data_IF_165169575411
#
_entry.id   IF_165169575411
#
_cell.length_a   1.000
_cell.length_b   1.000
_cell.length_c   1.000
_cell.angle_alpha   90.00
_cell.angle_beta   90.00
_cell.angle_gamma   90.00
#
_symmetry.space_group_name_H-M   'P 1'
#
loop_
_entity.id
_entity.type
_entity.pdbx_description
1 polymer ?
#
# COMPACT_ATOMS: atom_id res chain seq x y z
N UNK A 1 0.41 -19.73 18.42
CA UNK A 1 0.11 -18.59 18.41
C UNK A 1 0.51 -18.17 17.30
N UNK A 2 1.91 -18.39 17.06
CA UNK A 2 2.67 -17.50 15.70
C UNK A 2 1.44 -17.92 14.61
N UNK A 3 1.75 -19.42 14.59
CA UNK A 3 0.52 -19.55 13.27
C UNK A 3 -0.77 -18.88 12.93
N UNK A 4 -1.63 -18.14 14.42
CA UNK A 4 -2.65 -17.78 14.55
C UNK A 4 -2.36 -16.18 13.89
N UNK A 5 -1.45 -15.73 14.46
CA UNK A 5 -0.81 -14.34 14.12
C UNK A 5 -0.72 -14.02 12.35
N UNK A 6 0.03 -14.62 12.06
CA UNK A 6 0.55 -15.08 11.07
C UNK A 6 -0.70 -15.26 9.73
N UNK A 7 -2.11 -16.30 10.23
CA UNK A 7 -2.96 -16.45 9.53
C UNK A 7 -3.94 -14.82 9.95
N UNK A 8 -3.82 -14.66 10.78
CA UNK A 8 -4.57 -13.21 10.80
C UNK A 8 -3.98 -12.05 10.05
N UNK A 9 -2.40 -11.86 9.79
CA UNK A 9 -1.79 -10.61 8.73
C UNK A 9 -2.15 -11.42 7.31
N UNK A 10 -2.14 -12.69 6.86
CA UNK A 10 -2.55 -12.65 5.84
C UNK A 10 -3.69 -12.15 5.61
N UNK A 11 -5.22 -12.25 6.53
CA UNK A 11 -6.47 -12.17 5.99
C UNK A 11 -6.92 -10.45 6.38
N UNK A 12 -5.67 -9.67 6.97
CA UNK A 12 -5.83 -8.11 6.53
C UNK A 12 -5.05 -8.20 5.55
N UNK A 13 -4.10 -8.37 5.13
CA UNK A 13 -3.51 -8.55 3.50
C UNK A 13 -4.74 -8.83 2.32
N UNK A 14 -5.23 -9.96 2.54
CA UNK A 14 -5.99 -10.36 1.62
C UNK A 14 -7.34 -9.14 1.37
N UNK A 15 -7.79 -8.66 2.58
CA UNK A 15 -8.93 -7.60 2.98
C UNK A 15 -8.33 -6.48 2.22
N UNK A 16 -7.31 -5.86 2.73
CA UNK A 16 -6.65 -4.66 2.32
C UNK A 16 -6.58 -4.78 0.00
N UNK A 17 -6.10 -6.18 -0.26
CA UNK A 17 -5.82 -6.29 -1.48
C UNK A 17 -7.46 -5.99 -1.99
N UNK A 18 -8.46 -6.52 -1.14
CA UNK A 18 -9.77 -6.52 -1.37
C UNK A 18 -10.52 -5.08 -1.92
N UNK A 19 -10.08 -4.32 -0.81
CA UNK A 19 -10.14 -2.99 -1.09
C UNK A 19 -9.75 -1.99 -1.73
N UNK A 20 -8.34 -1.99 -2.26
CA UNK A 20 -7.96 -1.88 -3.10
C UNK A 20 -8.03 -1.59 -4.91
N UNK A 21 -8.38 -3.43 -4.97
CA UNK A 21 -8.99 -3.72 -6.39
C UNK A 21 -10.56 -3.41 -6.57
N UNK A 22 -11.36 -3.82 -5.51
CA UNK A 22 -12.73 -3.64 -5.80
C UNK A 22 -13.56 -2.26 -5.38
N UNK A 23 -12.91 -1.20 -4.55
CA UNK A 23 -13.46 -0.54 -3.79
C UNK A 23 -14.00 -0.48 -2.08
N UNK A 24 -14.28 0.08 -1.36
CA UNK A 24 -14.98 0.32 -0.37
C UNK A 24 -16.29 -0.55 -0.86
N UNK A 25 -16.52 -1.73 0.41
CA UNK A 25 -17.84 -2.83 0.11
C UNK A 25 -18.04 -3.16 1.35
N UNK A 26 -19.00 -3.44 1.90
CA UNK A 26 -19.75 -4.04 2.92
C UNK A 26 -19.10 -5.12 3.76
N UNK A 27 -18.77 -6.20 2.44
CA UNK A 27 -17.84 -7.35 2.62
C UNK A 27 -16.62 -6.97 3.28
N UNK A 28 -15.84 -6.22 2.54
CA UNK A 28 -14.76 -5.77 3.04
C UNK A 28 -14.56 -4.66 4.57
N UNK A 29 -15.63 -3.81 4.33
CA UNK A 29 -15.58 -3.19 6.20
C UNK A 29 -15.90 -4.40 7.04
N UNK A 30 -16.75 -5.20 7.03
CA UNK A 30 -17.24 -6.41 7.93
C UNK A 30 -16.02 -7.10 7.94
N UNK A 31 -15.13 -7.69 6.71
CA UNK A 31 -13.59 -8.00 7.25
C UNK A 31 -12.56 -7.54 8.04
N UNK A 32 -12.76 -6.12 8.12
CA UNK A 32 -11.86 -5.84 8.72
C UNK A 32 -12.53 -5.32 10.54
N UNK A 33 -13.74 -5.43 10.60
CA UNK A 33 -14.23 -5.59 12.03
C UNK A 33 -14.31 -6.99 12.40
N UNK A 34 -13.79 -7.90 11.58
CA UNK A 34 -13.62 -9.72 12.07
C UNK A 34 -12.09 -9.60 12.05
N UNK A 35 -11.45 -9.17 11.35
CA UNK A 35 -9.98 -8.92 12.19
C UNK A 35 -9.40 -7.97 13.24
N UNK A 36 -10.26 -6.60 13.90
CA UNK A 36 -10.32 -6.21 14.76
C UNK A 36 -10.94 -7.64 15.67
N UNK A 37 -11.57 -7.76 15.99
CA UNK A 37 -12.13 -8.71 17.09
C UNK A 37 -11.49 -9.91 17.06
N UNK A 38 -10.77 -10.20 16.29
CA UNK A 38 -9.70 -12.15 16.35
C UNK A 38 -8.55 -11.27 16.38
N UNK A 39 -7.90 -9.88 16.63
CA UNK A 39 -6.71 -9.52 17.06
C UNK A 39 -7.12 -9.34 18.48
N UNK A 40 -8.39 -8.22 19.12
CA UNK A 40 -8.03 -8.02 19.97
C UNK A 40 -8.28 -9.47 21.07
N UNK A 41 -9.26 -10.70 20.41
CA UNK A 41 -8.66 -11.52 20.81
C UNK A 41 -7.21 -12.41 21.62
N UNK A 42 -6.39 -12.07 20.72
CA UNK A 42 -4.69 -12.88 20.76
C UNK A 42 -4.21 -11.86 21.95
N UNK A 43 -4.76 -10.36 22.24
CA UNK A 43 -4.64 -10.03 23.90
C UNK A 43 -3.02 -9.18 23.10
N UNK A 44 -2.02 -8.88 23.66
CA UNK A 44 -0.61 -7.88 23.24
C UNK A 44 -0.19 -8.23 22.03
N UNK A 45 0.25 -9.54 21.40
CA UNK A 45 0.38 -9.78 20.48
C UNK A 45 -0.27 -9.41 19.47
N UNK A 46 -1.96 -9.45 19.58
CA UNK A 46 -2.37 -8.92 18.27
C UNK A 46 -2.47 -7.19 18.36
N UNK A 47 -1.96 -6.85 19.25
CA UNK A 47 -2.62 -5.27 19.58
C UNK A 47 -1.78 -4.56 18.74
N UNK A 48 -1.02 -4.24 17.73
CA UNK A 48 -0.45 -4.03 16.30
C UNK A 48 -1.71 -4.28 14.79
N UNK A 49 -2.18 -5.14 15.04
CA UNK A 49 -3.07 -5.89 13.97
C UNK A 49 -4.86 -5.21 14.65
N UNK A 50 -5.39 -5.27 15.85
CA UNK A 50 -6.19 -4.01 16.12
C UNK A 50 -6.20 -2.40 15.64
N UNK A 51 -4.58 -2.34 15.59
CA UNK A 51 -4.27 -0.82 14.94
C UNK A 51 -4.66 -0.61 13.43
N UNK A 52 -3.87 -1.93 12.60
CA UNK A 52 -3.89 -1.91 11.13
C UNK A 52 -5.47 -2.03 11.11
N UNK A 53 -6.13 -2.73 11.71
CA UNK A 53 -7.61 -3.50 11.06
C UNK A 53 -8.37 -1.45 11.65
N UNK A 54 -8.26 -0.80 12.53
CA UNK A 54 -8.64 0.61 12.78
C UNK A 54 -8.11 1.21 11.89
N UNK A 55 -6.93 1.33 11.30
CA UNK A 55 -6.62 2.25 10.49
C UNK A 55 -7.25 1.95 9.47
N UNK A 56 -7.11 0.68 8.38
CA UNK A 56 -7.57 0.77 7.23
C UNK A 56 -9.35 1.06 7.22
N UNK A 57 -10.26 0.68 8.66
CA UNK A 57 -11.22 1.75 8.79
C UNK A 57 -11.78 2.91 8.70
N UNK A 58 -10.63 3.90 8.96
CA UNK A 58 -10.65 5.13 9.13
C UNK A 58 -10.34 5.24 7.89
N UNK A 59 -9.01 5.03 6.86
CA UNK A 59 -9.46 5.02 5.27
C UNK A 59 -10.53 5.09 5.10
N UNK A 60 -11.15 3.73 4.92
CA UNK A 60 -12.24 3.67 4.60
C UNK A 60 -13.39 4.72 4.43
N UNK A 61 -13.92 5.07 6.15
CA UNK A 61 -14.35 6.16 6.25
C UNK A 61 -14.21 7.57 5.47
N UNK A 62 -12.88 7.91 5.65
CA UNK A 62 -12.68 8.79 4.97
C UNK A 62 -12.68 8.80 3.55
N UNK A 63 -12.72 8.09 2.75
CA UNK A 63 -13.02 7.84 1.42
C UNK A 63 -14.52 7.92 1.39
N UNK A 64 -14.84 7.23 2.08
CA UNK A 64 -16.58 7.77 2.29
C UNK A 64 -17.10 9.16 2.67
N UNK A 65 -16.10 9.98 3.01
CA UNK A 65 -16.42 11.59 3.68
C UNK A 65 -17.34 11.47 4.86
N UNK A 66 -17.08 10.13 5.65
CA UNK A 66 -17.74 10.02 7.36
C UNK A 66 -16.32 10.77 8.15
N UNK A 67 -15.98 11.98 8.69
CA UNK A 67 -14.77 12.26 9.21
C UNK A 67 -15.19 12.18 10.96
N UNK A 68 -16.68 12.04 11.16
CA UNK A 68 -16.82 11.69 12.60
C UNK A 68 -16.05 10.13 12.79
N UNK A 69 -16.37 9.00 11.69
CA UNK A 69 -15.91 7.74 11.98
C UNK A 69 -14.63 7.45 11.12
N UNK A 70 -14.10 8.04 11.09
CA UNK A 70 -12.30 8.82 10.63
C UNK A 70 -12.12 9.04 11.55
N UNK A 71 -12.37 9.70 12.27
CA UNK A 71 -11.66 10.06 13.57
C UNK A 71 -11.50 8.61 14.92
N UNK A 72 -13.06 8.31 14.80
CA UNK A 72 -13.19 7.38 15.60
C UNK A 72 -12.28 6.07 15.76
N UNK A 73 -12.38 5.74 14.31
CA UNK A 73 -11.38 4.57 14.22
C UNK A 73 -9.56 4.89 14.20
N UNK A 74 -9.56 6.80 14.03
CA UNK A 74 -8.05 6.93 13.94
C UNK A 74 -7.72 6.71 15.24
N UNK A 75 -9.09 7.20 16.38
CA UNK A 75 -8.17 6.96 17.75
C UNK A 75 -8.31 6.01 18.33
N UNK A 76 -8.62 4.95 18.08
CA UNK A 76 -8.57 3.67 18.02
C UNK A 76 -7.93 3.03 17.99
N UNK A 77 -7.07 3.15 16.51
CA UNK A 77 -5.73 2.96 16.40
C UNK A 77 -4.56 3.50 16.53
N UNK A 78 -4.56 4.63 17.29
CA UNK A 78 -3.75 5.67 17.79
C UNK A 78 -3.30 5.00 19.36
N UNK A 79 -4.63 4.58 20.16
CA UNK A 79 -4.83 3.64 21.27
C UNK A 79 -4.16 2.23 21.10
N UNK A 80 -4.02 1.72 20.30
CA UNK A 80 -3.58 0.53 19.83
C UNK A 80 -2.21 0.63 19.50
N UNK A 81 -1.66 1.61 19.07
CA UNK A 81 -0.40 2.16 18.65
C UNK A 81 0.50 2.13 17.57
N UNK A 82 -1.23 2.81 16.46
CA UNK A 82 -0.74 3.47 15.08
C UNK A 82 0.10 5.16 15.68
N UNK A 83 1.01 4.78 14.71
CA UNK A 83 1.94 5.67 14.69
C UNK A 83 2.75 6.39 13.30
N UNK A 84 1.77 6.20 12.54
CA UNK A 84 2.10 6.92 10.77
C UNK A 84 1.74 8.18 10.76
N UNK A 85 2.86 8.87 11.33
CA UNK A 85 2.75 10.50 11.22
C UNK A 85 2.50 10.87 9.65
N UNK A 86 3.19 10.24 8.58
CA UNK A 86 3.70 10.77 7.46
C UNK A 86 2.28 10.18 6.92
N UNK A 87 1.34 9.41 7.08
CA UNK A 87 0.25 9.17 6.49
C UNK A 87 -0.83 10.73 6.84
N UNK A 88 -0.82 11.10 7.78
CA UNK A 88 -1.75 12.19 8.07
C UNK A 88 -1.29 13.67 7.40
N UNK A 89 -0.25 13.52 6.83
CA UNK A 89 0.30 14.79 5.86
C UNK A 89 -0.24 14.31 4.27
N UNK A 90 -0.67 13.39 4.39
CA UNK A 90 -1.72 13.39 2.72
C UNK A 90 -2.52 14.55 2.49
N UNK A 91 -2.20 15.00 1.14
CA UNK A 91 -2.99 16.58 0.71
C UNK A 91 -4.48 16.54 1.33
N UNK A 92 -5.35 15.04 1.08
CA UNK A 92 -6.84 15.28 1.26
C UNK A 92 -6.96 15.77 3.01
N UNK A 93 -6.11 14.70 3.73
CA UNK A 93 -6.03 14.79 5.27
C UNK A 93 -5.78 16.06 5.94
N UNK A 94 -5.28 17.23 5.04
CA UNK A 94 -4.60 18.24 5.89
C UNK A 94 -5.91 19.35 6.36
N UNK A 95 -6.90 19.07 5.79
CA UNK A 95 -8.26 19.74 5.90
C UNK A 95 -9.14 19.47 7.46
N UNK A 96 -8.15 18.31 8.14
CA UNK A 96 -8.68 17.90 9.86
C UNK A 96 -7.24 18.56 10.14
N UNK A 97 -6.13 18.94 10.03
CA UNK A 97 -4.84 19.60 10.75
C UNK A 97 -5.89 20.90 11.50
N UNK A 98 -7.13 21.28 11.25
CA UNK A 98 -7.98 22.26 12.60
C UNK A 98 -8.93 21.75 13.28
N UNK A 99 -9.00 20.42 12.72
CA UNK A 99 -10.26 19.79 14.50
C UNK A 99 -9.19 19.50 15.53
N UNK A 100 -9.39 19.89 16.38
CA UNK A 100 -8.89 19.30 17.83
C UNK A 100 -9.05 18.30 18.55
N UNK A 101 -9.83 17.59 17.61
CA UNK A 101 -9.83 16.12 17.96
C UNK A 101 -8.74 15.54 17.13
N UNK A 102 -8.60 15.54 16.29
CA UNK A 102 -7.55 14.94 14.95
C UNK A 102 -6.19 15.55 15.87
N UNK A 103 -6.01 16.97 16.00
CA UNK A 103 -4.86 17.20 16.64
C UNK A 103 -4.13 16.42 18.40
N UNK A 104 -5.70 16.62 18.91
CA UNK A 104 -5.47 15.23 19.99
C UNK A 104 -5.08 13.90 20.27
N UNK A 105 -5.37 13.11 19.25
CA UNK A 105 -5.10 11.96 18.33
C UNK A 105 -3.81 12.19 18.29
N UNK A 106 -2.93 13.35 17.51
CA UNK A 106 -1.77 12.77 17.01
C UNK A 106 -0.86 13.65 17.82
N UNK A 107 -0.76 13.71 18.64
CA UNK A 107 -0.28 14.93 20.00
C UNK A 107 -0.06 13.11 20.77
N UNK A 108 -0.26 12.31 20.76
CA UNK A 108 -0.79 10.81 21.18
C UNK A 108 0.58 10.04 20.55
N UNK A 109 0.92 10.35 19.57
CA UNK A 109 1.44 9.43 18.27
C UNK A 109 2.97 9.69 18.89
N UNK A 110 4.19 8.60 18.74
CA UNK A 110 5.71 8.51 19.27
C UNK A 110 6.01 7.83 18.30
N UNK A 111 7.20 8.26 17.72
CA UNK A 111 8.20 7.72 17.09
C UNK A 111 9.66 7.89 16.88
N UNK A 112 10.46 6.94 16.26
CA UNK A 112 11.59 6.85 16.20
C UNK A 112 12.04 7.63 15.25
N UNK A 113 13.49 8.27 15.06
CA UNK A 113 13.98 8.57 13.54
C UNK A 113 14.43 7.78 12.80
N UNK A 114 14.28 6.40 13.10
CA UNK A 114 14.52 5.19 12.12
C UNK A 114 13.25 4.95 11.55
N UNK A 115 11.74 4.84 11.69
CA UNK A 115 10.99 4.35 11.92
C UNK A 115 10.45 5.34 10.91
N UNK A 116 10.86 6.59 11.19
CA UNK A 116 10.21 7.78 10.33
C UNK A 116 10.83 7.92 9.27
N UNK A 117 12.09 7.64 8.84
CA UNK A 117 12.85 7.35 7.89
C UNK A 117 12.63 6.32 6.82
N UNK A 118 11.90 5.42 7.64
CA UNK A 118 11.06 4.40 6.82
C UNK A 118 9.92 4.82 6.21
N UNK A 119 9.08 5.27 7.28
CA UNK A 119 7.81 5.92 6.71
C UNK A 119 7.38 5.99 5.37
N UNK A 120 8.45 7.19 5.22
CA UNK A 120 9.26 8.46 4.23
C UNK A 120 9.29 7.63 2.91
N UNK A 121 10.16 6.05 3.45
CA UNK A 121 10.72 5.41 2.32
C UNK A 121 9.42 4.78 1.72
N UNK A 122 8.42 4.00 2.80
CA UNK A 122 6.92 2.85 2.49
C UNK A 122 6.57 3.85 1.75
N UNK A 123 5.72 5.18 1.71
CA UNK A 123 5.01 5.85 1.47
C UNK A 123 5.76 6.53 0.31
N UNK A 124 6.57 6.75 -0.11
CA UNK A 124 7.85 7.08 -1.34
C UNK A 124 6.94 5.75 -2.24
N UNK A 125 7.29 4.09 -1.77
CA UNK A 125 7.27 3.29 -2.71
C UNK A 125 5.51 3.19 -3.07
N UNK A 126 4.77 3.41 -1.83
CA UNK A 126 3.39 3.24 -3.10
C UNK A 126 3.13 4.09 -3.75
N UNK A 127 3.83 5.06 -3.84
CA UNK A 127 3.49 6.66 -4.82
C UNK A 127 3.80 5.80 -6.12
N UNK A 128 5.23 5.47 -6.11
CA UNK A 128 6.43 5.21 -7.46
C UNK A 128 5.11 4.03 -7.71
N UNK A 129 4.82 2.84 -7.14
CA UNK A 129 4.20 1.96 -7.41
C UNK A 129 2.64 1.90 -7.97
N UNK A 130 2.10 3.22 -7.75
CA UNK A 130 0.87 3.44 -8.26
C UNK A 130 0.75 4.09 -9.85
N UNK A 131 2.19 5.01 -9.59
CA UNK A 131 2.68 5.70 -10.77
C UNK A 131 3.29 5.10 -12.13
N UNK A 132 4.00 3.42 -11.48
CA UNK A 132 4.06 2.61 -12.55
C UNK A 132 3.23 2.08 -13.21
N UNK A 133 2.29 1.36 -12.25
CA UNK A 133 1.05 0.62 -12.68
C UNK A 133 0.45 1.88 -13.65
N UNK A 134 -0.01 3.02 -13.44
CA UNK A 134 -0.47 3.85 -14.59
C UNK A 134 0.50 3.99 -15.79
N UNK A 135 2.09 3.80 -15.44
CA UNK A 135 2.51 4.28 -16.99
C UNK A 135 2.21 2.89 -17.25
N UNK A 136 2.59 1.46 -17.04
CA UNK A 136 2.45 0.46 -17.67
C UNK A 136 1.20 0.10 -18.22
N UNK A 137 -0.15 0.60 -17.64
CA UNK A 137 -1.59 1.03 -18.37
C UNK A 137 -1.28 1.54 -19.68
N UNK A 138 -0.58 2.24 -19.33
CA UNK A 138 -0.59 3.80 -21.00
C UNK A 138 0.51 3.27 -22.23
N UNK A 139 1.43 2.11 -21.80
CA UNK A 139 2.57 1.42 -22.29
C UNK A 139 1.85 0.37 -22.91
N UNK A 140 1.08 -0.40 -22.13
CA UNK A 140 0.25 -1.64 -22.83
C UNK A 140 -1.23 -1.38 -23.86
N UNK A 141 -1.22 -0.01 -24.68
CA UNK A 141 -2.20 0.88 -25.44
C UNK A 141 -1.44 0.12 -26.41
N UNK A 142 -2.56 -0.56 -27.47
CA UNK A 142 -1.85 -0.73 -29.21
C UNK A 142 -0.69 -1.46 -28.60
N UNK A 143 -0.40 -2.02 -28.01
CA UNK A 143 0.22 -3.50 -27.92
C UNK A 143 -0.31 -4.57 -28.40
N UNK A 144 0.72 -4.76 -29.65
CA UNK A 144 0.24 -6.19 -30.04
C UNK A 144 0.71 -7.54 -29.72
N UNK A 145 1.97 -7.50 -28.63
CA UNK A 145 2.39 -8.95 -28.34
C UNK A 145 1.23 -9.82 -27.91
N UNK A 146 1.37 -11.03 -27.22
CA UNK A 146 0.51 -11.89 -25.98
C UNK A 146 1.33 -12.21 -24.61
N UNK A 147 2.33 -11.17 -24.64
CA UNK A 147 2.83 -11.01 -23.50
C UNK A 147 2.30 -10.46 -22.04
N UNK A 148 2.48 -11.08 -20.66
CA UNK A 148 2.27 -9.96 -19.59
C UNK A 148 3.24 -9.69 -19.14
N UNK A 149 3.28 -8.58 -18.22
CA UNK A 149 4.02 -7.37 -17.80
C UNK A 149 3.61 -7.20 -16.50
N UNK A 150 5.10 -7.92 -15.71
CA UNK A 150 4.81 -7.40 -14.15
C UNK A 150 5.03 -5.96 -13.86
N UNK A 151 4.79 -5.77 -12.78
CA UNK A 151 5.30 -4.45 -12.39
C UNK A 151 5.76 -4.86 -10.82
N UNK A 152 7.14 -4.51 -11.16
CA UNK A 152 8.13 -4.49 -10.48
C UNK A 152 7.82 -4.35 -9.04
N UNK A 153 8.33 -5.02 -8.29
CA UNK A 153 7.92 -5.47 -6.78
C UNK A 153 9.40 -4.61 -5.38
N UNK A 154 8.98 -3.73 -4.83
CA UNK A 154 10.07 -3.22 -3.99
C UNK A 154 9.95 -4.19 -2.70
N UNK A 155 11.16 -4.65 -2.17
CA UNK A 155 11.77 -5.64 -1.14
C UNK A 155 11.20 -4.83 0.37
N UNK A 156 10.60 -5.40 0.76
CA UNK A 156 10.44 -4.98 1.76
C UNK A 156 11.45 -5.00 3.21
N UNK A 157 11.68 -3.93 3.48
CA UNK A 157 12.69 -3.81 4.86
C UNK A 157 12.20 -4.96 6.05
N UNK A 158 13.67 -5.53 6.48
CA UNK A 158 13.78 -7.03 6.81
C UNK A 158 13.97 -6.68 8.53
N UNK A 159 14.59 -5.09 8.41
CA UNK A 159 14.56 -5.07 9.78
C UNK A 159 13.35 -4.67 10.76
N UNK A 160 13.68 -5.07 12.60
CA UNK A 160 13.08 -4.80 13.39
C UNK A 160 12.35 -3.67 13.30
N UNK A 161 11.41 -3.14 13.43
CA UNK A 161 10.86 -1.74 13.51
C UNK A 161 10.84 -1.37 15.03
N UNK A 162 10.89 0.06 15.55
CA UNK A 162 10.88 0.14 16.75
C UNK A 162 9.11 0.50 17.55
N UNK A 163 8.41 0.43 16.27
CA UNK A 163 6.95 0.85 16.33
C UNK A 163 6.43 0.23 15.68
N UNK A 164 5.01 -0.26 16.23
CA UNK A 164 4.05 -1.10 15.36
C UNK A 164 3.34 -0.21 14.07
N UNK A 165 3.50 0.91 14.39
CA UNK A 165 2.82 1.70 12.61
C UNK A 165 3.67 0.96 11.34
N UNK A 166 4.72 0.60 11.37
CA UNK A 166 5.90 0.66 10.87
C UNK A 166 5.41 -1.50 9.82
N UNK A 167 5.19 -1.95 10.26
CA UNK A 167 4.75 -3.12 10.24
C UNK A 167 3.24 -2.69 9.65
N UNK A 168 2.30 -2.35 10.03
CA UNK A 168 1.28 -1.88 9.29
C UNK A 168 1.90 -1.37 8.05
N UNK A 169 2.22 -0.24 7.87
CA UNK A 169 2.62 0.70 6.10
C UNK A 169 3.17 -0.55 5.91
N UNK A 170 4.10 -1.15 6.00
CA UNK A 170 4.59 -2.36 5.18
C UNK A 170 3.63 -3.45 4.86
N UNK A 171 2.77 -3.98 5.80
CA UNK A 171 1.28 -4.38 5.33
C UNK A 171 0.64 -3.75 4.05
N UNK A 172 0.51 -2.57 4.11
CA UNK A 172 -0.42 -1.64 3.39
C UNK A 172 0.50 -1.10 1.78
N UNK A 173 1.70 -1.54 1.60
CA UNK A 173 2.96 -1.38 0.70
C UNK A 173 2.56 -2.56 -0.13
N UNK A 174 2.67 -3.91 0.63
CA UNK A 174 2.96 -5.46 0.36
C UNK A 174 1.38 -5.28 -0.42
N UNK A 175 -0.02 -5.03 -0.02
CA UNK A 175 -1.13 -5.12 -0.33
C UNK A 175 -1.10 -4.55 -1.83
N UNK A 176 -0.48 -2.90 -1.69
CA UNK A 176 -0.49 -2.03 -2.77
C UNK A 176 0.45 -2.62 -3.82
N UNK A 177 1.48 -3.55 -3.57
CA UNK A 177 2.20 -3.97 -4.39
C UNK A 177 1.01 -5.66 -5.10
N UNK A 178 0.36 -6.58 -4.31
CA UNK A 178 -0.50 -6.84 -4.89
C UNK A 178 -1.75 -6.75 -5.94
N UNK A 179 -2.20 -5.80 -5.28
CA UNK A 179 -3.38 -5.06 -5.49
C UNK A 179 -2.96 -4.38 -6.92
N UNK A 180 -1.85 -3.79 -7.57
CA UNK A 180 -1.86 -3.43 -8.66
C UNK A 180 -0.96 -4.15 -9.44
N UNK A 181 -0.11 -5.18 -8.53
CA UNK A 181 -0.03 -6.65 -9.68
C UNK A 181 -1.12 -7.22 -10.55
N UNK A 182 -1.86 -7.55 -9.53
CA UNK A 182 -3.59 -8.59 -10.10
C UNK A 182 -4.37 -7.53 -11.44
N UNK A 183 -4.28 -6.10 -10.99
CA UNK A 183 -4.69 -5.29 -11.79
C UNK A 183 -4.05 -4.82 -13.56
N UNK A 184 -3.16 -5.29 -13.10
CA UNK A 184 -2.36 -5.29 -14.47
C UNK A 184 -1.96 -6.49 -15.58
N UNK A 185 -1.88 -7.71 -15.01
CA UNK A 185 -1.87 -9.37 -15.10
C UNK A 185 -3.37 -9.23 -15.60
N UNK A 186 -4.46 -8.85 -14.61
CA UNK A 186 -5.94 -8.35 -15.46
C UNK A 186 -6.42 -8.28 -16.65
N UNK A 187 -5.53 -6.67 -16.96
CA UNK A 187 -5.43 -5.86 -17.99
C UNK A 187 -4.93 -6.41 -19.11
N UNK A 188 -3.45 -7.12 -19.00
CA UNK A 188 -2.57 -7.88 -19.95
C UNK A 188 -3.46 -9.12 -21.03
N UNK A 189 -4.01 -9.85 -19.71
CA UNK A 189 -4.84 -11.11 -20.55
C UNK A 189 -5.90 -10.16 -21.30
N UNK A 190 -6.79 -9.53 -20.85
CA UNK A 190 -7.84 -9.25 -21.67
C UNK A 190 -6.97 -8.86 -23.27
N UNK A 191 -6.02 -7.61 -22.99
CA UNK A 191 -5.31 -7.61 -24.13
C UNK A 191 -4.90 -8.45 -25.24
N UNK A 192 -3.85 -9.65 -24.08
CA UNK A 192 -4.05 -10.59 -25.28
C UNK A 192 -5.36 -11.50 -25.50
N UNK A 193 -6.21 -11.57 -25.28
CA UNK A 193 -7.06 -12.60 -25.92
C UNK A 193 -7.84 -11.48 -26.77
N UNK A 194 -8.11 -10.16 -27.04
CA UNK A 194 -8.41 -9.44 -27.94
C UNK A 194 -7.61 -9.86 -29.19
N UNK A 195 -6.55 -9.32 -29.19
CA UNK A 195 -5.06 -9.77 -29.91
C UNK A 195 -5.18 -11.22 -30.46
N UNK A 196 -5.32 -12.82 -30.07
CA UNK A 196 -5.32 -13.67 -30.45
C UNK A 196 -6.92 -13.78 -31.13
N UNK A 197 -7.89 -13.12 -30.46
CA UNK A 197 -9.24 -13.27 -31.16
C UNK A 197 -9.64 -12.55 -32.70
N UNK A 198 -8.51 -11.33 -32.88
CA UNK A 198 -8.68 -10.73 -34.11
C UNK A 198 -7.50 -11.37 -34.94
N UNK A 199 -6.74 -12.03 -34.46
CA UNK A 199 -5.99 -12.91 -35.49
C UNK A 199 -6.52 -14.46 -35.91
N UNK A 200 -7.44 -14.76 -35.22
CA UNK A 200 -8.31 -15.82 -35.66
C UNK A 200 -9.36 -15.41 -36.61
N UNK A 201 -9.74 -14.16 -36.59
CA UNK A 201 -10.70 -13.41 -38.13
C UNK A 201 -10.38 -13.18 -39.41
N UNK A 202 -9.14 -12.88 -39.56
CA UNK A 202 -8.47 -12.49 -40.48
C UNK A 202 -7.13 -12.20 -40.64
N UNK A 203 -6.45 -12.95 -40.12
CA UNK A 203 -4.94 -13.40 -40.13
C UNK A 203 -3.71 -12.41 -40.74
N UNK A 204 -4.39 -11.27 -40.08
CA UNK A 204 -3.96 -9.85 -40.93
C UNK A 204 -2.52 -9.66 -39.96
N UNK A 205 -2.48 -10.57 -38.73
CA UNK A 205 -1.52 -10.78 -37.67
C UNK A 205 -0.10 -9.86 -37.76
N UNK A 206 0.41 -8.46 -37.15
CA UNK A 206 1.64 -8.28 -38.08
C UNK A 206 3.05 -8.55 -36.60
N UNK A 207 3.10 -9.86 -37.00
CA UNK A 207 4.09 -10.74 -36.34
C UNK A 207 5.67 -9.77 -35.97
N UNK A 208 5.77 -9.00 -36.91
CA UNK A 208 7.30 -8.24 -36.73
C UNK A 208 6.67 -7.47 -35.77
N UNK A 209 5.73 -6.63 -35.60
CA UNK A 209 5.50 -5.23 -34.90
C UNK A 209 5.26 -6.08 -33.44
N UNK A 210 4.58 -7.38 -33.33
CA UNK A 210 4.12 -8.10 -32.49
C UNK A 210 5.51 -8.58 -31.58
N UNK A 211 6.95 -8.91 -32.36
CA UNK A 211 7.92 -8.90 -31.43
C UNK A 211 8.79 -7.83 -30.98
N UNK A 212 8.24 -7.02 -31.70
CA UNK A 212 9.17 -5.47 -31.04
C UNK A 212 8.61 -5.18 -29.78
N UNK A 213 6.98 -5.16 -29.72
CA UNK A 213 6.67 -4.63 -28.77
C UNK A 213 6.95 -5.89 -27.20
N UNK A 214 6.83 -7.12 -27.47
CA UNK A 214 7.37 -7.91 -26.51
C UNK A 214 8.82 -7.71 -26.27
N UNK A 215 10.05 -7.57 -27.19
CA UNK A 215 10.89 -7.00 -26.45
C UNK A 215 11.18 -5.57 -25.98
N UNK A 216 10.43 -4.99 -26.50
CA UNK A 216 10.52 -3.87 -25.43
C UNK A 216 9.39 -3.76 -24.13
N UNK A 217 8.64 -4.28 -23.99
CA UNK A 217 8.21 -4.46 -22.93
C UNK A 217 9.15 -5.24 -21.48
N UNK A 218 10.40 -6.28 -22.26
CA UNK A 218 10.96 -7.21 -21.08
C UNK A 218 11.96 -5.95 -21.09
N UNK A 219 12.25 -5.41 -21.88
CA UNK A 219 13.33 -4.00 -21.22
C UNK A 219 12.79 -3.39 -20.83
N UNK A 220 11.94 -2.60 -20.28
CA UNK A 220 11.06 -2.00 -19.56
C UNK A 220 10.85 -2.64 -18.18
N UNK A 221 10.28 -3.78 -18.14
CA UNK A 221 10.29 -4.42 -17.22
C UNK A 221 11.67 -5.07 -16.34
N UNK A 222 12.45 -5.09 -17.13
CA UNK A 222 13.96 -5.26 -16.45
C UNK A 222 14.40 -3.82 -15.82
N UNK A 223 14.28 -2.84 -16.46
CA UNK A 223 14.74 -1.47 -16.13
C UNK A 223 13.81 -1.28 -15.05
N UNK A 224 12.93 -1.69 -14.74
CA UNK A 224 11.89 -1.20 -13.56
C UNK A 224 12.20 -2.21 -12.55
N UNK A 225 12.46 -3.53 -12.68
CA UNK A 225 12.84 -4.35 -11.95
C UNK A 225 14.41 -4.07 -10.77
N UNK A 226 15.55 -3.80 -11.84
CA UNK A 226 16.52 -3.02 -11.77
C UNK A 226 16.60 -1.62 -10.62
N UNK A 227 15.46 -0.89 -11.47
CA UNK A 227 15.22 0.26 -10.15
C UNK A 227 14.86 0.26 -8.97
N UNK A 228 13.68 -0.23 -8.72
CA UNK A 228 13.03 -1.16 -7.29
C UNK A 228 14.21 -1.88 -6.57
N UNK A 229 14.83 -3.01 -7.27
CA UNK A 229 16.03 -2.90 -6.29
C UNK A 229 17.21 -2.15 -5.65
N UNK A 230 17.40 -1.29 -6.50
CA UNK A 230 18.31 0.10 -6.25
C UNK A 230 17.92 0.97 -5.05
N UNK A 231 16.55 1.02 -5.13
CA UNK A 231 15.76 1.88 -4.27
C UNK A 231 15.58 0.86 -2.93
N UNK A 232 16.28 -0.32 -2.94
CA UNK A 232 15.99 -0.85 -1.21
C UNK A 232 16.16 0.26 0.02
N UNK A 233 15.31 -0.37 0.80
CA UNK A 233 15.52 0.47 2.08
C UNK A 233 16.81 0.08 2.97
N UNK A 234 17.61 1.22 3.17
CA UNK A 234 18.73 1.11 3.74
C UNK A 234 19.12 1.87 5.19
N UNK A 235 18.75 1.57 6.05
CA UNK A 235 18.89 2.10 7.07
C UNK A 235 19.62 2.83 7.46
N UNK A 236 19.80 4.17 8.11
CA UNK A 236 20.81 5.30 8.10
C UNK A 236 20.97 4.98 9.40
N UNK A 237 23.02 4.89 9.33
CA UNK A 237 23.71 4.32 10.54
C UNK A 237 23.27 5.79 11.62
N UNK A 238 23.10 5.16 12.74
CA UNK A 238 22.93 6.11 14.08
C UNK A 238 21.71 6.61 13.87
N UNK A 239 20.98 6.06 12.84
CA UNK A 239 19.59 6.71 13.18
C UNK A 239 18.65 6.50 14.31
N UNK A 240 18.40 7.10 15.52
CA UNK A 240 17.96 7.16 16.97
C UNK A 240 16.20 6.66 17.34
N UNK A 241 17.08 5.74 18.12
CA UNK A 241 15.97 4.75 18.34
C UNK A 241 14.96 5.51 19.36
N UNK A 242 15.23 6.29 20.03
CA UNK A 242 14.29 7.23 20.76
C UNK A 242 12.86 7.55 20.49
N UNK A 243 11.92 7.16 21.13
CA UNK A 243 10.43 7.23 20.87
C UNK A 243 10.54 9.21 21.46
N UNK A 244 10.05 10.24 20.29
CA UNK A 244 9.90 11.35 20.66
C UNK A 244 8.15 11.54 20.39
N UNK A 245 7.59 12.61 20.17
CA UNK A 245 6.59 13.14 19.76
C UNK A 245 6.52 13.14 17.73
N UNK A 246 5.80 12.90 17.14
CA UNK A 246 5.78 12.98 16.00
C UNK A 246 6.23 14.68 15.53
N UNK A 247 6.60 14.84 14.16
CA UNK A 247 6.98 16.11 13.90
C UNK A 247 5.68 16.76 13.98
N UNK A 248 5.44 17.73 14.28
CA UNK A 248 4.39 18.83 14.56
C UNK A 248 3.31 18.94 12.91
N UNK A 249 2.13 19.10 13.45
CA UNK A 249 1.33 19.09 12.20
C UNK A 249 1.44 19.91 10.79
N UNK A 250 1.73 19.62 9.31
CA UNK A 250 1.85 20.53 8.83
C UNK A 250 3.20 20.57 8.14
N UNK A 251 4.26 20.07 9.22
CA UNK A 251 5.87 20.44 8.63
C UNK A 251 6.29 19.03 8.11
N UNK A 252 5.50 17.97 7.76
CA UNK A 252 6.23 17.12 6.92
C UNK A 252 5.34 17.40 5.60
N UNK A 253 6.34 17.37 4.63
CA UNK A 253 5.78 17.30 3.05
C UNK A 253 5.88 15.52 2.99
N UNK A 254 4.72 15.59 2.35
CA UNK A 254 4.26 14.20 2.12
C UNK A 254 5.22 13.70 0.47
N UNK A 255 5.60 12.57 0.50
CA UNK A 255 5.89 12.09 -0.77
C UNK A 255 5.58 11.77 -2.11
N UNK A 256 5.99 12.18 -3.03
CA UNK A 256 5.58 12.82 -4.32
C UNK A 256 6.72 11.89 -5.20
#
# INVERSE_FOLDING_TARGET
>A
MADTVNSLIARVHETLVGLLTHGASAVGTAGLHDVVARATALGPEGTWLVAAGHASLADVAFTGGETDRFIFHLDAAVTAGYNDCVALHLPPVRALHHDPRFQALYQRMRITQADLDEFFWLHREIQIMARDAQRATIDNIDRLDTGVSLLPQAPLPTREPNTPGVLITRLDLAAAQTAFQQAAVKRDLRRSSDNVSLSLIDDTWDYARARRHAWQADELESHRLQAGAARAFVERPGAGTVLLPCPPLGTITYPS
#
